data_IF_693122664976
#
_entry.id   IF_693122664976
#
_cell.length_a   1.000
_cell.length_b   1.000
_cell.length_c   1.000
_cell.angle_alpha   90.00
_cell.angle_beta   90.00
_cell.angle_gamma   90.00
#
_symmetry.space_group_name_H-M   'P 1'
#
loop_
_entity.id
_entity.type
_entity.pdbx_description
1 polymer ?
#
# COMPACT_ATOMS: atom_id res chain seq x y z
N UNK A 1 11.70 -44.01 -24.82
CA UNK A 1 11.20 -42.45 -24.70
C UNK A 1 9.90 -42.23 -23.41
N UNK A 2 10.76 -42.46 -22.52
CA UNK A 2 9.44 -43.05 -21.00
C UNK A 2 9.39 -41.62 -19.85
N UNK A 3 7.90 -41.48 -20.60
CA UNK A 3 7.04 -41.14 -19.32
C UNK A 3 7.70 -39.90 -18.52
N UNK A 4 8.19 -38.88 -18.86
CA UNK A 4 8.30 -37.46 -17.84
C UNK A 4 7.22 -36.51 -18.28
N UNK A 5 6.58 -36.99 -18.91
CA UNK A 5 5.55 -35.77 -18.91
C UNK A 5 4.59 -35.80 -17.98
N UNK A 6 3.81 -36.78 -16.94
CA UNK A 6 2.66 -37.00 -15.97
C UNK A 6 3.36 -35.89 -15.25
N UNK A 7 4.36 -36.14 -14.41
CA UNK A 7 4.74 -35.54 -13.46
C UNK A 7 5.51 -33.67 -13.82
N UNK A 8 6.28 -33.48 -14.97
CA UNK A 8 6.01 -31.87 -15.44
C UNK A 8 4.91 -31.19 -15.34
N UNK A 9 3.90 -32.23 -16.20
CA UNK A 9 2.44 -31.36 -15.99
C UNK A 9 1.61 -31.12 -14.53
N UNK A 10 1.76 -32.19 -13.88
CA UNK A 10 1.56 -31.72 -12.43
C UNK A 10 2.16 -29.98 -11.83
N UNK A 11 3.32 -30.45 -12.13
CA UNK A 11 4.34 -29.32 -11.29
C UNK A 11 3.74 -28.08 -12.12
N UNK A 12 3.89 -28.01 -13.62
CA UNK A 12 3.82 -26.59 -13.97
C UNK A 12 1.52 -26.11 -13.71
N UNK A 13 0.73 -27.23 -13.29
CA UNK A 13 -0.30 -26.62 -12.78
C UNK A 13 -0.08 -26.23 -11.41
N UNK A 14 0.52 -27.00 -10.48
CA UNK A 14 0.90 -26.22 -9.46
C UNK A 14 1.77 -24.72 -9.29
N UNK A 15 2.28 -24.39 -10.46
CA UNK A 15 3.14 -23.58 -10.42
C UNK A 15 1.91 -22.00 -11.16
N UNK A 16 1.09 -22.57 -11.84
CA UNK A 16 0.29 -22.05 -12.27
C UNK A 16 -0.52 -21.20 -10.92
N UNK A 17 -1.46 -22.65 -10.47
CA UNK A 17 -2.20 -22.00 -9.21
C UNK A 17 -1.68 -21.01 -8.49
N UNK A 18 -0.18 -21.43 -7.85
CA UNK A 18 0.24 -20.47 -6.88
C UNK A 18 0.32 -19.04 -7.81
N UNK A 19 1.12 -18.79 -9.27
CA UNK A 19 1.06 -17.66 -9.66
C UNK A 19 -0.34 -16.75 -9.72
N UNK A 20 -0.86 -17.70 -9.80
CA UNK A 20 -2.86 -16.98 -9.77
C UNK A 20 -3.11 -16.79 -8.45
N UNK A 21 -3.13 -17.54 -7.02
CA UNK A 21 -2.88 -17.34 -5.97
C UNK A 21 -2.05 -15.62 -5.43
N UNK A 22 -0.93 -15.82 -5.39
CA UNK A 22 0.20 -14.37 -5.35
C UNK A 22 -0.81 -13.84 -6.20
N UNK A 23 -1.29 -13.91 -7.00
CA UNK A 23 -1.60 -12.61 -8.15
C UNK A 23 -3.03 -12.22 -7.63
N UNK A 24 -3.96 -13.03 -6.92
CA UNK A 24 -5.52 -12.44 -6.23
C UNK A 24 -5.11 -11.75 -4.72
N UNK A 25 -4.08 -12.62 -4.15
CA UNK A 25 -3.45 -12.02 -2.76
C UNK A 25 -2.95 -10.54 -3.15
N UNK A 26 -2.15 -10.30 -4.03
CA UNK A 26 -1.10 -9.12 -4.39
C UNK A 26 -2.69 -7.70 -5.28
N UNK A 27 -3.37 -8.24 -5.56
CA UNK A 27 -4.83 -7.54 -6.05
C UNK A 27 -5.67 -6.97 -4.72
N UNK A 28 -6.06 -7.82 -3.55
CA UNK A 28 -6.40 -7.57 -2.39
C UNK A 28 -5.68 -6.77 -1.96
N UNK A 29 -4.03 -7.17 -1.70
CA UNK A 29 -3.52 -6.16 -0.97
C UNK A 29 -3.50 -4.60 -1.51
N UNK A 30 -3.75 -4.55 -2.88
CA UNK A 30 -3.48 -3.34 -3.21
C UNK A 30 -4.90 -2.86 -3.12
N UNK A 31 -5.94 -3.19 -2.89
CA UNK A 31 -7.37 -2.95 -2.27
C UNK A 31 -7.41 -2.69 -0.78
N UNK A 32 -6.96 -3.67 -0.11
CA UNK A 32 -6.51 -2.86 1.53
C UNK A 32 -5.62 -2.18 1.77
N UNK A 33 -4.65 -2.29 1.97
CA UNK A 33 -3.39 -1.20 1.98
C UNK A 33 -4.04 0.02 2.25
N UNK A 34 -4.23 0.56 0.83
CA UNK A 34 -4.99 1.81 0.81
C UNK A 34 -6.16 2.22 1.87
N UNK A 35 -7.02 1.35 1.92
CA UNK A 35 -8.36 1.87 2.87
C UNK A 35 -7.91 1.54 4.35
N UNK A 36 -6.81 0.65 4.44
CA UNK A 36 -6.30 0.57 6.16
C UNK A 36 -5.77 2.25 6.01
N UNK A 37 -5.00 2.15 5.13
CA UNK A 37 -4.09 3.82 5.39
C UNK A 37 -4.96 5.09 5.55
N UNK A 38 -5.82 4.70 5.10
CA UNK A 38 -7.21 5.93 5.06
C UNK A 38 -7.41 6.05 6.65
N UNK A 39 -8.10 4.59 7.14
CA UNK A 39 -8.58 4.14 8.18
C UNK A 39 -7.59 5.49 9.69
N UNK A 40 -6.47 4.36 9.23
CA UNK A 40 -4.93 4.99 10.02
C UNK A 40 -5.04 6.31 10.27
N UNK A 41 -5.21 7.32 8.93
CA UNK A 41 -4.79 8.56 8.75
C UNK A 41 -6.08 9.58 9.62
N UNK A 42 -7.18 9.13 9.19
CA UNK A 42 -8.27 9.40 10.01
C UNK A 42 -8.31 8.92 11.70
N UNK A 43 -8.32 8.26 12.26
CA UNK A 43 -8.12 7.63 13.52
C UNK A 43 -7.38 8.79 14.37
N UNK A 44 -6.22 9.14 13.66
CA UNK A 44 -5.03 10.17 14.09
C UNK A 44 -4.95 11.73 13.91
N UNK A 45 -6.16 11.77 12.89
CA UNK A 45 -6.42 13.38 12.54
C UNK A 45 -5.29 13.55 11.51
N UNK A 46 -4.92 12.68 10.68
CA UNK A 46 -3.56 13.05 9.72
C UNK A 46 -4.18 13.17 8.34
N UNK A 47 -3.86 14.30 7.88
CA UNK A 47 -4.48 14.71 6.38
C UNK A 47 -3.75 14.86 5.35
N UNK A 48 -2.23 14.68 5.36
CA UNK A 48 -1.23 14.06 4.72
C UNK A 48 -0.35 13.23 5.20
N UNK A 49 0.63 12.39 4.79
CA UNK A 49 1.58 12.11 4.79
C UNK A 49 2.39 12.19 4.11
N UNK A 50 3.87 12.01 4.09
CA UNK A 50 5.15 12.11 3.80
C UNK A 50 6.11 10.49 4.20
N UNK A 51 6.36 10.38 2.61
CA UNK A 51 7.14 8.53 3.03
C UNK A 51 8.35 8.76 2.52
N UNK A 52 9.13 7.87 2.83
CA UNK A 52 11.01 7.33 2.41
C UNK A 52 11.07 7.70 1.04
N UNK A 53 11.90 8.57 0.42
CA UNK A 53 11.88 8.73 -1.30
C UNK A 53 12.44 7.62 -1.96
N UNK A 54 13.26 6.56 -1.08
CA UNK A 54 13.40 5.16 -1.56
C UNK A 54 12.44 4.14 -2.12
N UNK A 55 12.03 3.30 -1.05
CA UNK A 55 11.35 2.92 -0.84
C UNK A 55 10.06 2.77 -0.67
N UNK A 56 9.64 3.84 -0.40
CA UNK A 56 7.46 4.88 0.13
C UNK A 56 7.21 3.92 0.86
N UNK A 57 8.22 3.01 1.66
CA UNK A 57 7.43 2.06 2.62
C UNK A 57 7.17 2.47 4.33
N UNK A 58 7.61 3.33 4.71
CA UNK A 58 7.66 3.68 5.81
C UNK A 58 7.43 5.22 5.58
N UNK A 59 6.82 6.20 7.18
CA UNK A 59 6.25 7.39 7.26
C UNK A 59 7.29 7.86 7.71
N UNK A 60 7.54 9.29 7.31
CA UNK A 60 8.75 9.84 7.83
C UNK A 60 8.28 11.33 8.11
N UNK A 61 6.90 11.67 7.74
CA UNK A 61 6.18 12.72 8.34
C UNK A 61 4.79 12.99 8.33
N UNK A 62 3.75 13.36 9.13
CA UNK A 62 2.90 13.46 9.03
C UNK A 62 2.45 14.81 9.22
N UNK A 63 1.58 15.60 8.03
CA UNK A 63 0.65 16.75 7.94
C UNK A 63 -0.72 16.82 8.59
N UNK A 64 -1.18 17.69 9.91
CA UNK A 64 -2.89 17.88 10.31
C UNK A 64 -3.38 18.57 9.06
N UNK A 65 -4.63 18.40 9.33
CA UNK A 65 -5.99 19.24 8.53
C UNK A 65 -5.61 20.84 8.34
N UNK A 66 -4.80 21.46 9.23
CA UNK A 66 -4.16 22.80 9.66
C UNK A 66 -2.86 23.21 8.68
N UNK A 67 -2.85 21.83 8.17
CA UNK A 67 -1.12 22.11 7.18
C UNK A 67 0.40 22.20 8.09
N UNK A 68 -0.80 22.02 10.13
CA UNK A 68 0.87 21.89 10.79
C UNK A 68 1.40 20.54 10.43
N UNK A 69 2.77 20.61 10.70
CA UNK A 69 3.44 19.21 10.40
C UNK A 69 3.55 18.75 12.10
N UNK A 70 3.04 17.70 12.21
CA UNK A 70 3.35 16.63 13.57
C UNK A 70 4.73 16.49 13.68
N UNK A 71 5.57 17.12 14.49
CA UNK A 71 6.75 16.27 15.02
C UNK A 71 6.95 15.69 16.33
N UNK A 72 6.93 14.21 15.52
CA UNK A 72 6.95 12.71 15.96
C UNK A 72 8.62 12.51 16.37
N UNK A 73 8.70 12.13 17.78
CA UNK A 73 9.96 11.33 17.85
C UNK A 73 10.26 10.85 17.30
N UNK A 74 11.49 10.25 17.00
CA UNK A 74 12.22 9.00 16.18
C UNK A 74 11.37 7.83 16.26
N UNK A 75 11.34 7.92 18.36
CA UNK A 75 10.49 6.78 18.80
C UNK A 75 9.44 6.77 18.31
N UNK A 76 8.58 7.78 18.10
CA UNK A 76 7.09 7.19 18.01
C UNK A 76 6.88 7.44 16.23
N UNK A 77 7.84 7.56 15.47
CA UNK A 77 7.94 7.76 14.28
C UNK A 77 8.02 5.80 13.93
N UNK A 78 9.12 5.30 14.67
CA UNK A 78 9.03 3.95 15.23
C UNK A 78 8.37 3.32 15.10
N UNK A 79 7.63 3.66 16.09
CA UNK A 79 5.91 2.96 16.58
C UNK A 79 5.13 3.50 15.59
N UNK A 80 4.83 4.26 14.98
CA UNK A 80 4.48 4.53 14.09
C UNK A 80 4.29 3.55 12.89
N UNK A 81 5.73 3.21 12.45
CA UNK A 81 5.86 2.65 11.52
C UNK A 81 5.85 0.94 12.08
N UNK A 82 6.04 0.70 13.00
CA UNK A 82 5.81 -0.78 13.41
C UNK A 82 3.85 -1.14 13.05
N UNK A 83 2.95 -0.10 13.56
CA UNK A 83 1.73 -0.31 12.95
C UNK A 83 1.67 -0.36 11.47
N UNK A 84 2.35 0.62 10.67
CA UNK A 84 2.27 1.23 9.68
C UNK A 84 2.98 0.73 8.16
N UNK A 85 4.36 0.26 8.39
CA UNK A 85 5.20 -0.33 7.63
C UNK A 85 4.61 -1.35 6.91
N UNK A 86 3.84 -2.10 7.54
CA UNK A 86 2.87 -3.28 6.84
C UNK A 86 1.62 -3.09 6.36
N UNK A 87 1.69 -1.45 5.98
CA UNK A 87 0.71 -0.91 5.61
C UNK A 87 0.81 -0.15 4.15
N UNK A 88 2.15 1.12 4.61
CA UNK A 88 2.29 1.99 3.32
C UNK A 88 3.19 1.39 2.44
N UNK A 89 4.09 0.19 2.75
CA UNK A 89 4.74 -0.38 2.25
C UNK A 89 3.98 -1.45 1.36
N UNK A 90 3.00 -1.33 1.15
CA UNK A 90 2.06 -2.38 1.12
C UNK A 90 1.36 -1.35 -0.18
N UNK A 91 1.14 0.05 -0.29
CA UNK A 91 0.60 0.79 -0.66
C UNK A 91 1.07 0.36 -2.24
N UNK A 92 0.21 0.42 -3.06
CA UNK A 92 0.50 0.75 -4.75
C UNK A 92 1.71 1.91 -5.03
N UNK A 93 2.80 2.04 -5.18
CA UNK A 93 3.76 3.64 -5.56
C UNK A 93 3.38 4.25 -6.32
N UNK A 94 2.40 4.13 -7.20
CA UNK A 94 1.20 5.12 -8.04
C UNK A 94 0.46 5.90 -7.21
N UNK A 95 0.31 6.26 -5.80
CA UNK A 95 -0.67 6.76 -4.60
C UNK A 95 0.20 7.83 -4.62
N UNK A 96 1.53 7.80 -4.47
CA UNK A 96 2.51 8.51 -3.34
C UNK A 96 2.63 9.69 -4.83
N UNK A 97 2.39 10.87 -4.53
CA UNK A 97 2.86 11.76 -5.94
C UNK A 97 4.01 12.78 -5.17
N UNK A 98 5.03 13.00 -5.97
CA UNK A 98 5.96 13.61 -5.70
C UNK A 98 5.83 14.88 -5.89
N UNK A 99 5.83 16.07 -4.60
CA UNK A 99 5.62 17.28 -4.38
C UNK A 99 6.35 17.55 -3.92
N UNK A 100 7.05 19.48 -4.12
CA UNK A 100 8.15 19.73 -3.08
C UNK A 100 8.88 18.94 -2.36
N UNK A 101 9.69 18.25 -3.22
CA UNK A 101 10.76 17.50 -3.08
C UNK A 101 10.57 15.92 -2.53
N UNK A 102 9.58 15.84 -2.20
CA UNK A 102 9.25 14.64 -1.32
C UNK A 102 8.18 13.71 -2.04
N UNK A 103 8.10 12.68 -1.89
CA UNK A 103 6.78 11.52 -2.09
C UNK A 103 5.69 11.57 -1.38
N UNK A 104 4.73 12.49 -1.18
CA UNK A 104 3.59 12.37 -0.44
C UNK A 104 1.91 11.92 -0.84
N UNK A 105 0.64 11.72 0.38
CA UNK A 105 -0.38 11.60 -0.06
C UNK A 105 -1.37 12.10 0.62
N UNK A 106 -2.41 12.38 0.74
CA UNK A 106 -3.55 13.18 1.51
C UNK A 106 -4.86 12.06 1.71
N UNK A 107 -5.20 12.66 2.39
CA UNK A 107 -6.53 11.69 2.46
C UNK A 107 -7.81 11.66 0.84
N UNK A 108 -7.44 13.17 0.36
CA UNK A 108 -8.66 12.81 -0.78
C UNK A 108 -7.83 12.48 -1.70
N UNK A 109 -6.67 12.55 -1.63
CA UNK A 109 -6.14 10.99 -3.24
C UNK A 109 -6.24 9.89 -2.72
N UNK A 110 -6.47 9.51 -1.23
CA UNK A 110 -6.52 7.94 -1.03
C UNK A 110 -8.12 7.79 -1.69
N UNK A 111 -8.85 8.84 -0.80
CA UNK A 111 -10.70 8.05 -1.37
C UNK A 111 -10.49 8.69 -2.67
N UNK A 112 -10.03 9.10 -3.73
CA UNK A 112 -9.60 9.35 -4.94
C UNK A 112 -9.46 7.87 -5.79
N UNK A 113 -8.38 7.85 -5.12
CA UNK A 113 -8.35 6.09 -5.52
C UNK A 113 -8.78 5.44 -5.53
N UNK A 114 -9.56 5.21 -4.01
CA UNK A 114 -10.71 4.19 -3.44
C UNK A 114 -11.84 4.23 -4.36
N UNK A 115 -12.32 6.00 -4.67
CA UNK A 115 -13.77 5.44 -5.33
C UNK A 115 -13.77 4.89 -6.94
N UNK A 116 -12.37 5.36 -7.38
CA UNK A 116 -12.39 4.87 -9.02
C UNK A 116 -11.98 3.65 -9.16
N UNK A 117 -11.31 2.40 -7.75
CA UNK A 117 -11.09 1.26 -8.04
C UNK A 117 -12.64 0.47 -7.60
N UNK A 118 -13.23 1.07 -6.80
CA UNK A 118 -14.75 0.43 -6.59
C UNK A 118 -15.73 0.71 -7.35
N UNK A 119 -15.56 1.69 -8.48
CA UNK A 119 -16.24 1.71 -9.35
C UNK A 119 -15.68 0.16 -10.94
N UNK A 120 -14.77 0.31 -10.64
CA UNK A 120 -13.95 -0.64 -11.74
C UNK A 120 -14.41 -2.09 -11.83
N UNK A 121 -14.65 -1.96 -10.39
CA UNK A 121 -15.19 -3.86 -9.56
C UNK A 121 -16.67 -3.94 -9.68
N UNK A 122 -17.34 -2.89 -10.37
CA UNK A 122 -18.78 -3.34 -10.31
C UNK A 122 -19.72 -2.81 -11.91
N UNK A 123 -18.50 -2.90 -12.82
CA UNK A 123 -18.84 -3.50 -14.13
C UNK A 123 -18.39 -4.60 -14.72
#
# INVERSE_FOLDING_TARGET
MKLLVPAAARLFTALENAIDAETEARRRIDSLAPATLLILMDAHGWHEIVVDPEARSLIEQVINADGSDVHLSDDDLDKLNDEAVGIVGQCPLCLFTFRDGQYRVSIGELETWLSQRQYVRRQ
#
